data_IF_333861488892
#
_entry.id   IF_333861488892
#
_cell.length_a   1.000
_cell.length_b   1.000
_cell.length_c   1.000
_cell.angle_alpha   90.00
_cell.angle_beta   90.00
_cell.angle_gamma   90.00
#
_symmetry.space_group_name_H-M   'P 1'
#
loop_
_entity.id
_entity.type
_entity.pdbx_description
1 polymer ?
#
# COMPACT_ATOMS: atom_id res chain seq x y z
N UNK A 1 -1.90 -27.35 -15.26
CA UNK A 1 -1.83 -26.48 -16.33
C UNK A 1 -0.19 -25.32 -15.42
N UNK A 2 0.64 -25.23 -15.41
CA UNK A 2 1.70 -24.00 -14.67
C UNK A 2 1.39 -22.90 -14.84
N UNK A 3 1.22 -22.44 -13.52
CA UNK A 3 0.94 -20.88 -13.60
C UNK A 3 2.26 -20.62 -13.63
N UNK A 4 2.76 -19.80 -14.27
CA UNK A 4 4.21 -18.87 -14.73
C UNK A 4 4.36 -17.99 -12.76
N UNK A 5 5.25 -18.33 -12.24
CA UNK A 5 5.84 -17.62 -11.63
C UNK A 5 6.95 -16.82 -11.48
N UNK A 6 6.14 -15.69 -12.21
CA UNK A 6 6.78 -13.95 -12.27
C UNK A 6 7.94 -13.88 -11.29
N UNK A 7 9.61 -14.06 -11.64
CA UNK A 7 10.48 -14.32 -10.49
C UNK A 7 11.01 -12.64 -10.29
N UNK A 8 10.25 -12.05 -10.54
CA UNK A 8 10.83 -10.62 -10.19
C UNK A 8 9.99 -9.92 -9.26
N UNK A 9 10.60 -9.41 -8.12
CA UNK A 9 10.37 -8.28 -6.90
C UNK A 9 8.44 -7.89 -7.41
N UNK A 10 7.91 -7.73 -6.82
CA UNK A 10 6.77 -6.75 -6.68
C UNK A 10 7.48 -5.13 -7.22
N UNK A 11 7.20 -4.59 -8.38
CA UNK A 11 6.76 -3.51 -9.17
C UNK A 11 6.51 -2.33 -8.12
N UNK A 12 6.98 -1.19 -7.84
CA UNK A 12 6.34 -0.25 -7.82
C UNK A 12 4.90 -0.30 -8.08
N UNK A 13 4.46 0.18 -9.12
CA UNK A 13 3.32 0.17 -9.67
C UNK A 13 2.64 -0.68 -9.19
N UNK A 14 2.42 -2.16 -8.96
CA UNK A 14 2.09 -2.98 -8.34
C UNK A 14 1.61 -3.11 -7.05
N UNK A 15 2.68 -2.40 -6.37
CA UNK A 15 2.34 -2.26 -5.00
C UNK A 15 1.56 -0.91 -4.70
N UNK A 16 1.77 0.19 -5.37
CA UNK A 16 0.77 1.07 -5.48
C UNK A 16 -0.67 1.08 -5.92
N UNK A 17 -0.90 -0.06 -7.10
CA UNK A 17 -2.64 -0.55 -7.22
C UNK A 17 -2.73 -1.52 -5.42
N UNK A 18 -1.84 -1.94 -5.18
CA UNK A 18 -2.78 -3.11 -4.38
C UNK A 18 -3.12 -2.17 -3.14
N UNK A 19 -2.18 -1.11 -2.73
CA UNK A 19 -2.41 0.02 -1.96
C UNK A 19 -3.67 0.66 -1.60
N UNK A 20 -3.57 1.51 -3.10
CA UNK A 20 -5.17 2.45 -3.12
C UNK A 20 -6.14 1.03 -3.67
N UNK A 21 -6.43 0.07 -3.80
CA UNK A 21 -7.25 -0.91 -3.71
C UNK A 21 -7.92 -1.41 -2.22
N UNK A 22 -6.91 -1.60 -1.45
CA UNK A 22 -7.25 -1.17 -0.09
C UNK A 22 -7.62 -0.67 0.49
N UNK A 23 -6.69 0.78 0.50
CA UNK A 23 -7.69 1.66 1.20
C UNK A 23 -8.97 2.30 0.73
N UNK A 24 -9.34 1.87 -0.99
CA UNK A 24 -10.47 2.24 -1.29
C UNK A 24 -11.64 1.20 -1.07
N UNK A 25 -11.61 -0.14 -0.83
CA UNK A 25 -12.26 -1.36 -0.45
C UNK A 25 -12.18 -1.02 1.20
N UNK A 26 -11.62 -0.35 1.58
CA UNK A 26 -12.03 -0.20 3.42
C UNK A 26 -12.46 1.12 3.99
N UNK A 27 -12.34 1.84 2.53
CA UNK A 27 -12.85 3.26 3.03
C UNK A 27 -14.60 2.97 3.44
N UNK A 28 -14.71 3.94 4.83
CA UNK A 28 -16.09 3.20 5.85
C UNK A 28 -16.66 4.83 5.68
N UNK A 29 -17.96 4.52 5.20
CA UNK A 29 -18.61 5.32 5.49
C UNK A 29 -19.27 6.26 6.93
N UNK A 30 -19.05 7.31 7.23
CA UNK A 30 -19.57 7.83 8.84
C UNK A 30 -20.09 9.10 8.34
N UNK A 31 -21.31 9.24 8.86
CA UNK A 31 -22.16 10.31 8.52
C UNK A 31 -22.02 11.20 7.28
N UNK A 32 -22.21 10.44 6.33
CA UNK A 32 -22.22 11.08 4.85
C UNK A 32 -20.84 11.35 4.56
N UNK A 33 -19.50 11.16 5.12
CA UNK A 33 -18.24 11.24 4.78
C UNK A 33 -16.99 9.91 4.66
N UNK A 34 -16.87 9.94 3.84
CA UNK A 34 -15.66 8.86 3.66
C UNK A 34 -14.50 8.93 4.80
N UNK A 35 -14.56 8.13 5.70
CA UNK A 35 -13.22 7.96 6.63
C UNK A 35 -12.44 6.88 5.93
N UNK A 36 -11.02 7.31 5.95
CA UNK A 36 -9.64 6.21 5.07
C UNK A 36 -9.09 6.10 6.65
N UNK A 37 -7.89 4.75 6.40
CA UNK A 37 -7.26 5.00 7.19
C UNK A 37 -6.09 5.70 7.78
N UNK A 38 -5.82 5.88 9.10
CA UNK A 38 -4.85 6.85 9.60
C UNK A 38 -3.60 6.50 9.08
N UNK A 39 -3.19 5.25 9.02
CA UNK A 39 -2.08 4.41 8.37
C UNK A 39 -1.91 3.22 7.63
N UNK A 40 -1.56 2.78 7.01
CA UNK A 40 -1.80 1.61 5.49
C UNK A 40 0.17 0.93 6.06
N UNK A 41 -0.20 -0.11 6.08
CA UNK A 41 0.70 -1.37 6.81
C UNK A 41 1.08 -1.99 5.06
N UNK A 42 2.25 -2.21 4.78
CA UNK A 42 2.64 -2.90 3.12
C UNK A 42 3.50 -3.86 3.81
N UNK A 43 3.10 -5.21 3.94
CA UNK A 43 3.49 -6.49 4.25
C UNK A 43 4.08 -7.14 3.38
N UNK A 44 5.58 -6.97 3.22
CA UNK A 44 6.17 -7.84 2.11
C UNK A 44 6.84 -8.75 2.15
N UNK A 45 6.80 -9.94 1.55
CA UNK A 45 7.56 -10.96 1.42
C UNK A 45 8.87 -10.79 1.55
N UNK A 46 9.94 -12.05 2.27
CA UNK A 46 10.92 -11.75 2.33
C UNK A 46 12.34 -11.15 0.91
N UNK A 47 11.75 -11.83 0.28
CA UNK A 47 12.23 -11.04 -1.18
C UNK A 47 12.10 -10.09 -1.32
N UNK A 48 10.87 -9.37 -2.01
CA UNK A 48 10.02 -8.14 -2.45
C UNK A 48 10.81 -7.23 -0.73
N UNK A 49 10.46 -7.48 0.39
CA UNK A 49 11.46 -6.97 1.63
C UNK A 49 12.83 -6.73 1.32
N UNK A 50 13.42 -7.37 1.46
CA UNK A 50 15.09 -7.12 0.55
C UNK A 50 15.78 -6.08 -0.62
N UNK A 51 14.38 -6.33 -1.24
CA UNK A 51 14.15 -5.14 -2.92
C UNK A 51 14.10 -4.07 -2.43
N UNK A 52 13.24 -3.76 -1.91
CA UNK A 52 12.70 -2.82 -1.69
C UNK A 52 13.23 -1.80 0.04
N UNK A 53 13.76 -2.45 0.79
CA UNK A 53 14.39 -2.07 2.24
C UNK A 53 15.18 -0.54 1.78
N UNK A 54 16.31 -1.10 0.65
CA UNK A 54 17.08 -0.08 0.34
C UNK A 54 16.82 0.94 -0.05
N UNK A 55 15.61 1.37 -0.53
CA UNK A 55 14.92 2.47 -1.16
C UNK A 55 13.57 2.51 -0.26
N UNK A 56 13.28 2.27 0.68
CA UNK A 56 12.60 2.64 1.43
C UNK A 56 11.37 3.95 1.38
N UNK A 57 12.52 4.75 1.54
CA UNK A 57 12.09 5.93 1.71
C UNK A 57 11.65 6.77 0.70
N UNK A 58 12.39 6.41 -0.53
CA UNK A 58 11.64 6.57 -2.01
C UNK A 58 10.24 6.13 -2.38
N UNK A 59 10.44 4.28 -2.33
CA UNK A 59 9.17 3.71 -2.13
C UNK A 59 8.11 4.81 -1.45
N UNK A 60 8.08 5.25 -0.32
CA UNK A 60 7.13 5.63 0.58
C UNK A 60 6.65 7.02 0.32
N UNK A 61 7.69 7.49 -0.19
CA UNK A 61 7.28 8.99 -0.80
C UNK A 61 6.59 8.71 -2.12
N UNK A 62 6.78 8.25 -3.00
CA UNK A 62 6.16 7.46 -4.23
C UNK A 62 4.74 7.26 -3.91
N UNK A 63 4.21 6.27 -3.18
CA UNK A 63 3.44 5.67 -2.89
C UNK A 63 2.08 6.76 -2.10
N UNK A 64 2.97 7.68 -1.34
CA UNK A 64 2.46 8.37 -0.69
C UNK A 64 2.12 9.51 -1.62
N UNK A 65 2.87 10.29 -2.96
CA UNK A 65 1.56 10.81 -4.41
C UNK A 65 0.98 10.07 -4.90
N UNK A 66 1.05 9.23 -4.90
CA UNK A 66 0.09 8.44 -5.70
C UNK A 66 -1.46 8.18 -4.57
N UNK A 67 -1.18 7.86 -3.19
CA UNK A 67 -2.46 7.69 -2.49
C UNK A 67 -3.10 8.92 -2.82
N UNK A 68 -2.26 10.15 -2.57
CA UNK A 68 -2.75 11.97 -2.26
C UNK A 68 -3.17 12.10 -3.77
N UNK A 69 -3.13 11.64 -5.12
CA UNK A 69 -3.79 11.90 -6.42
C UNK A 69 -4.49 11.40 -6.19
N UNK A 70 -4.91 9.64 -6.08
CA UNK A 70 -5.60 9.01 -6.76
C UNK A 70 -7.13 8.78 -5.70
N UNK A 71 -6.65 8.48 -4.20
CA UNK A 71 -8.00 8.86 -2.82
C UNK A 71 -8.19 10.27 -2.83
N UNK A 72 -9.49 10.87 -3.18
CA UNK A 72 -10.39 12.28 -2.83
C UNK A 72 -10.80 12.19 -1.41
N UNK A 73 -10.02 13.18 -0.56
CA UNK A 73 -10.34 13.43 0.75
C UNK A 73 -10.59 15.35 0.72
N UNK A 74 -11.50 15.34 1.66
CA UNK A 74 -12.23 16.61 1.94
C UNK A 74 -11.33 17.55 2.42
N UNK A 75 -10.68 17.39 3.29
CA UNK A 75 -9.28 17.95 4.31
C UNK A 75 -8.64 18.33 3.59
N UNK A 76 -8.24 18.32 2.23
CA UNK A 76 -6.64 18.00 1.48
C UNK A 76 -6.69 16.64 1.15
N UNK A 77 -5.34 16.58 0.31
CA UNK A 77 -4.60 15.27 0.15
C UNK A 77 -4.95 14.35 1.24
N UNK A 78 -5.03 12.92 0.77
CA UNK A 78 -5.09 11.85 1.59
C UNK A 78 -3.40 11.70 1.80
N UNK A 79 -3.07 11.80 3.50
CA UNK A 79 -1.84 11.42 3.43
C UNK A 79 -1.56 10.33 4.78
N UNK A 80 -1.65 9.04 4.55
CA UNK A 80 -1.85 8.39 5.80
C UNK A 80 -0.19 8.26 6.19
N UNK A 81 -0.04 7.63 7.34
CA UNK A 81 1.21 7.09 8.02
C UNK A 81 1.41 5.53 6.95
N UNK A 82 2.82 5.37 6.51
CA UNK A 82 2.70 4.48 5.47
C UNK A 82 4.02 3.95 6.30
N UNK A 83 3.91 2.77 5.89
CA UNK A 83 4.60 1.58 7.14
C UNK A 83 4.83 0.26 6.05
N UNK A 84 6.41 0.14 5.93
CA UNK A 84 7.01 -1.18 5.29
C UNK A 84 7.32 -1.92 6.39
N UNK A 85 6.62 -2.89 5.98
CA UNK A 85 6.81 -4.67 7.08
C UNK A 85 7.17 -5.79 6.09
N UNK A 86 8.27 -6.35 7.01
CA UNK A 86 8.56 -7.97 6.27
C UNK A 86 7.21 -9.11 7.19
N UNK A 87 6.95 -9.87 5.99
CA UNK A 87 5.96 -10.64 6.72
C UNK A 87 6.58 -12.12 6.07
N UNK A 88 6.13 -13.40 7.35
CA UNK A 88 6.12 -14.46 6.68
C UNK A 88 5.58 -15.42 5.87
N UNK A 89 4.00 -14.82 5.91
CA UNK A 89 3.20 -15.23 5.00
C UNK A 89 3.76 -15.47 3.32
N UNK A 90 3.19 -16.08 2.63
CA UNK A 90 3.21 -16.41 1.31
C UNK A 90 3.09 -15.28 0.03
N UNK A 91 2.31 -14.54 0.66
CA UNK A 91 2.21 -13.31 -0.49
C UNK A 91 2.02 -11.66 -0.01
N UNK A 92 2.39 -10.83 -0.60
CA UNK A 92 2.44 -9.34 0.02
C UNK A 92 0.82 -9.02 -0.03
N UNK A 93 0.74 -8.43 1.05
CA UNK A 93 -0.52 -7.80 1.33
C UNK A 93 -0.82 -6.48 1.96
N UNK A 94 -1.85 -5.59 2.10
CA UNK A 94 -2.21 -4.18 2.78
C UNK A 94 -3.04 -4.48 3.88
N UNK A 95 -2.39 -3.95 5.10
CA UNK A 95 -3.57 -3.77 5.96
C UNK A 95 -3.70 -2.12 6.45
N UNK A 96 -4.71 -1.77 7.27
CA UNK A 96 -4.78 -0.42 8.06
C UNK A 96 -5.29 -0.71 9.42
N UNK A 97 -5.20 0.90 9.82
CA UNK A 97 -5.94 1.24 10.83
C UNK A 97 -6.58 2.42 11.03
N UNK A 98 -7.47 2.91 11.65
CA UNK A 98 -7.89 4.46 11.91
C UNK A 98 -7.88 5.03 13.12
#
# INVERSE_FOLDING_TARGET
>A
MFGRFSKKPISVAELGELVIRQVKKNAQVLMHRQVYFRYVEIHLVARDFAHWSPFKEQLLEQLGRELAEKIPHKDGPYRPELRLLETDQKKTYVTGGF
#
